data_IF_261214800361
#
_entry.id   IF_261214800361
#
_cell.length_a   1.000
_cell.length_b   1.000
_cell.length_c   1.000
_cell.angle_alpha   90.00
_cell.angle_beta   90.00
_cell.angle_gamma   90.00
#
_symmetry.space_group_name_H-M   'P 1'
#
loop_
_entity.id
_entity.type
_entity.pdbx_description
1 polymer ?
#
# COMPACT_ATOMS: atom_id res chain seq x y z
N UNK A 1 12.70 -71.26 -26.06
CA UNK A 1 13.37 -71.26 -25.34
C UNK A 1 14.32 -70.13 -25.35
N UNK A 2 14.72 -69.50 -24.15
CA UNK A 2 15.04 -68.51 -23.59
C UNK A 2 17.27 -68.65 -23.98
N UNK A 3 17.75 -67.48 -24.59
CA UNK A 3 18.99 -67.40 -24.22
C UNK A 3 18.94 -65.76 -24.32
N UNK A 4 19.38 -64.86 -23.48
CA UNK A 4 20.67 -64.31 -22.98
C UNK A 4 21.60 -63.22 -23.56
N UNK A 5 21.64 -62.08 -22.72
CA UNK A 5 22.97 -61.53 -22.61
C UNK A 5 23.46 -60.67 -23.62
N UNK A 6 23.21 -58.92 -23.36
CA UNK A 6 24.04 -58.22 -22.93
C UNK A 6 25.76 -57.91 -23.28
N UNK A 7 25.82 -56.49 -23.70
CA UNK A 7 26.92 -55.24 -23.82
C UNK A 7 27.70 -55.60 -24.73
N UNK A 8 28.16 -54.32 -24.84
CA UNK A 8 29.50 -53.36 -25.61
C UNK A 8 29.77 -53.58 -27.32
N UNK A 9 29.07 -52.50 -27.53
CA UNK A 9 30.16 -51.56 -28.32
C UNK A 9 29.95 -50.19 -28.81
N UNK A 10 30.53 -49.05 -27.83
CA UNK A 10 30.59 -47.84 -28.60
C UNK A 10 31.23 -47.39 -29.31
N UNK A 11 30.84 -46.28 -30.28
CA UNK A 11 31.52 -45.09 -31.00
C UNK A 11 30.70 -44.63 -32.56
N UNK A 12 30.79 -43.09 -32.55
CA UNK A 12 30.81 -42.98 -33.76
C UNK A 12 28.89 -42.73 -34.52
N UNK A 13 28.87 -41.53 -34.15
CA UNK A 13 28.49 -40.97 -35.24
C UNK A 13 27.09 -39.77 -34.70
N UNK A 14 27.28 -38.86 -34.06
CA UNK A 14 26.68 -37.59 -34.32
C UNK A 14 27.12 -36.24 -34.77
N UNK A 15 26.48 -36.18 -35.63
CA UNK A 15 26.79 -34.98 -36.73
C UNK A 15 26.72 -33.51 -35.82
N UNK A 16 27.00 -32.45 -36.02
CA UNK A 16 26.98 -30.93 -36.01
C UNK A 16 25.71 -30.21 -36.23
N UNK A 17 24.91 -29.79 -35.05
CA UNK A 17 24.27 -28.79 -35.13
C UNK A 17 24.63 -27.64 -34.78
N UNK A 18 24.71 -26.76 -35.47
CA UNK A 18 25.17 -25.32 -35.50
C UNK A 18 23.75 -24.37 -34.33
N UNK A 19 24.71 -23.08 -33.92
CA UNK A 19 24.19 -22.46 -32.80
C UNK A 19 22.60 -21.87 -32.80
N UNK A 20 22.22 -21.51 -32.23
CA UNK A 20 21.34 -20.52 -31.02
C UNK A 20 20.42 -20.60 -30.34
N UNK A 21 21.57 -21.56 -29.20
CA UNK A 21 21.15 -20.70 -27.66
C UNK A 21 21.12 -19.81 -27.62
N UNK A 22 20.59 -19.19 -28.04
CA UNK A 22 20.19 -17.80 -27.75
C UNK A 22 20.14 -17.67 -26.01
N UNK A 23 21.23 -16.93 -25.44
CA UNK A 23 21.77 -16.71 -24.06
C UNK A 23 20.10 -15.61 -23.48
N UNK A 24 18.97 -16.42 -23.06
CA UNK A 24 18.06 -15.75 -22.05
C UNK A 24 19.33 -15.81 -20.67
N UNK A 25 19.98 -14.30 -20.80
CA UNK A 25 20.44 -13.94 -19.91
C UNK A 25 19.25 -12.94 -18.98
N UNK A 26 19.05 -13.84 -18.20
CA UNK A 26 17.91 -13.75 -17.08
C UNK A 26 18.30 -12.42 -16.58
N UNK A 27 18.08 -11.27 -16.91
CA UNK A 27 17.91 -9.72 -16.45
C UNK A 27 17.82 -10.04 -14.92
N UNK A 28 18.67 -9.91 -14.00
CA UNK A 28 18.81 -9.94 -12.67
C UNK A 28 18.08 -8.63 -12.58
N UNK A 29 16.93 -9.96 -11.53
CA UNK A 29 16.01 -9.03 -11.15
C UNK A 29 15.96 -7.90 -10.19
N UNK A 30 15.81 -6.64 -10.20
CA UNK A 30 15.97 -5.66 -9.51
C UNK A 30 16.01 -6.01 -7.83
N UNK A 31 17.08 -5.40 -7.32
CA UNK A 31 17.02 -5.64 -5.81
C UNK A 31 15.79 -4.86 -4.58
N UNK A 32 15.26 -5.37 -4.14
CA UNK A 32 13.70 -4.97 -3.36
C UNK A 32 14.49 -4.13 -2.29
N UNK A 33 14.06 -3.40 -1.75
CA UNK A 33 14.57 -2.56 -0.19
C UNK A 33 12.88 -2.62 0.61
N UNK A 34 12.72 -3.01 1.21
CA UNK A 34 11.77 -3.05 1.78
C UNK A 34 11.53 -1.48 3.18
N UNK A 35 10.87 -0.88 2.93
CA UNK A 35 10.29 0.34 3.70
C UNK A 35 9.30 -0.11 5.05
N UNK A 36 10.12 0.00 5.73
CA UNK A 36 8.74 0.58 7.16
C UNK A 36 8.23 1.74 7.20
N UNK A 37 6.46 1.43 8.17
CA UNK A 37 6.15 2.43 8.41
C UNK A 37 5.12 2.05 9.71
N UNK A 38 5.57 3.75 10.51
CA UNK A 38 4.69 2.99 11.95
C UNK A 38 4.17 4.14 12.04
N UNK A 39 3.01 3.99 12.88
CA UNK A 39 2.29 5.49 13.29
C UNK A 39 2.86 5.59 14.42
N UNK A 40 2.66 7.45 14.78
CA UNK A 40 3.69 7.83 15.47
C UNK A 40 2.61 7.48 17.18
N UNK A 41 1.53 6.84 17.24
CA UNK A 41 1.10 6.44 18.26
C UNK A 41 1.48 5.15 18.88
N UNK A 42 1.86 4.14 17.91
CA UNK A 42 3.23 2.98 18.08
C UNK A 42 4.38 3.09 18.22
N UNK A 43 5.02 4.67 18.07
CA UNK A 43 6.35 5.16 18.37
C UNK A 43 6.50 5.06 19.49
N UNK A 44 5.51 5.72 20.85
CA UNK A 44 5.73 5.46 21.94
C UNK A 44 5.60 4.26 22.15
N UNK A 45 4.99 3.44 22.48
CA UNK A 45 4.52 2.02 22.69
C UNK A 45 5.65 1.08 22.66
N UNK A 46 6.28 1.00 21.58
CA UNK A 46 7.29 0.71 20.85
C UNK A 46 8.67 1.20 21.37
N UNK A 47 9.09 2.32 21.71
CA UNK A 47 9.80 2.29 23.17
C UNK A 47 9.57 2.77 24.47
N UNK A 48 8.44 2.31 24.68
CA UNK A 48 7.87 1.99 26.39
C UNK A 48 8.18 0.26 26.57
N UNK A 49 7.64 -0.33 25.40
CA UNK A 49 7.93 -2.02 25.64
C UNK A 49 9.19 -2.26 26.14
N UNK A 50 10.41 -1.38 25.41
CA UNK A 50 11.45 -2.09 25.13
C UNK A 50 12.13 -1.29 26.77
N UNK A 51 11.67 -0.91 28.04
CA UNK A 51 12.38 -1.06 29.00
C UNK A 51 12.24 -2.42 29.84
N UNK A 52 12.08 -3.45 29.02
CA UNK A 52 12.27 -4.60 29.84
C UNK A 52 12.57 -5.88 28.80
N UNK A 53 13.74 -5.50 28.53
CA UNK A 53 14.62 -6.81 28.02
C UNK A 53 16.13 -6.09 27.22
N UNK A 54 17.31 -6.27 27.91
CA UNK A 54 18.14 -6.41 27.33
C UNK A 54 19.12 -4.96 26.56
N UNK A 55 19.32 -4.11 27.39
CA UNK A 55 19.98 -2.59 26.95
C UNK A 55 21.31 -2.97 26.31
N UNK A 56 21.29 -2.68 24.71
CA UNK A 56 22.34 -2.08 24.44
C UNK A 56 21.84 -2.39 22.59
N UNK A 57 21.67 -3.34 21.64
CA UNK A 57 21.04 -2.74 20.25
C UNK A 57 19.75 -2.50 19.83
N UNK A 58 18.37 -2.46 20.58
CA UNK A 58 17.17 -2.43 20.17
C UNK A 58 16.67 -1.13 20.34
N UNK A 59 16.69 -1.24 21.08
CA UNK A 59 16.22 0.68 21.68
C UNK A 59 17.07 2.00 21.05
N UNK A 60 18.22 1.56 20.20
CA UNK A 60 18.67 2.71 19.45
C UNK A 60 18.59 2.39 17.59
N UNK A 61 18.19 1.45 17.46
CA UNK A 61 17.78 1.62 15.80
C UNK A 61 16.65 2.32 15.21
N UNK A 62 16.41 3.46 14.90
CA UNK A 62 15.68 4.36 14.39
C UNK A 62 15.54 3.39 13.25
N UNK A 63 14.35 3.72 12.47
CA UNK A 63 13.12 3.76 11.74
C UNK A 63 13.69 3.91 10.55
N UNK A 64 13.77 3.08 9.08
CA UNK A 64 14.00 3.83 7.85
C UNK A 64 13.26 5.13 7.78
N UNK A 65 12.23 5.30 8.15
CA UNK A 65 10.84 6.62 8.19
C UNK A 65 11.79 7.57 9.16
N UNK A 66 12.60 7.17 10.27
CA UNK A 66 12.61 8.83 11.35
C UNK A 66 14.10 8.96 10.43
N UNK A 67 14.97 8.05 9.75
CA UNK A 67 16.09 8.31 9.28
C UNK A 67 15.79 9.69 7.79
N UNK A 68 14.62 9.34 7.11
CA UNK A 68 14.18 9.86 5.83
C UNK A 68 13.85 11.33 6.26
N UNK A 69 12.84 11.73 7.46
CA UNK A 69 12.66 12.58 8.16
C UNK A 69 13.81 13.40 8.67
N UNK A 70 14.83 12.73 9.32
CA UNK A 70 16.25 13.40 9.65
C UNK A 70 16.83 13.73 7.99
N UNK A 71 16.46 12.93 7.44
CA UNK A 71 17.61 13.08 5.93
C UNK A 71 16.91 15.12 5.22
N UNK A 72 15.80 14.98 5.61
CA UNK A 72 14.88 15.62 4.70
C UNK A 72 15.12 17.10 5.30
N UNK A 73 14.70 17.23 7.04
CA UNK A 73 15.19 18.07 7.95
C UNK A 73 16.67 18.70 7.63
N UNK A 74 17.77 17.66 7.41
CA UNK A 74 19.16 18.47 7.49
C UNK A 74 19.25 19.11 5.82
N UNK A 75 18.58 18.66 4.48
CA UNK A 75 18.20 19.47 3.26
C UNK A 75 17.47 20.89 3.46
N UNK A 76 16.79 21.06 4.53
CA UNK A 76 15.78 22.11 4.80
C UNK A 76 16.80 23.11 5.36
N UNK A 77 17.45 22.77 6.57
CA UNK A 77 18.66 23.24 7.68
C UNK A 77 19.59 23.93 6.53
N UNK A 78 20.14 23.03 5.60
CA UNK A 78 21.07 23.50 4.53
C UNK A 78 20.69 24.54 3.31
N UNK A 79 19.36 24.47 2.85
CA UNK A 79 18.84 25.14 1.85
C UNK A 79 18.59 26.51 2.57
N UNK A 80 18.10 26.61 3.95
CA UNK A 80 17.61 27.56 4.72
C UNK A 80 19.31 28.79 4.88
N UNK A 81 20.02 27.74 5.34
CA UNK A 81 21.29 28.74 5.84
C UNK A 81 22.39 28.89 4.41
N UNK A 82 22.06 27.99 3.03
CA UNK A 82 22.94 28.33 1.83
C UNK A 82 22.43 29.39 0.92
N UNK A 83 21.73 30.77 1.23
CA UNK A 83 21.25 31.67 0.98
C UNK A 83 21.95 32.22 -0.40
N UNK A 84 23.67 31.92 0.48
CA UNK A 84 24.82 32.39 -0.91
C UNK A 84 25.46 30.93 -1.29
N UNK A 85 25.34 30.69 -2.73
CA UNK A 85 26.62 29.64 -3.04
C UNK A 85 27.03 28.89 -3.20
N UNK A 86 25.93 27.67 -3.50
CA UNK A 86 26.49 26.04 -3.59
C UNK A 86 25.60 24.88 -4.24
N UNK A 87 26.72 24.42 -5.47
CA UNK A 87 26.03 23.27 -6.28
C UNK A 87 24.62 22.88 -5.52
N UNK A 88 23.47 23.16 -6.21
CA UNK A 88 22.08 22.75 -6.04
C UNK A 88 21.91 21.54 -6.32
N UNK A 89 22.43 20.79 -7.40
CA UNK A 89 22.03 19.13 -7.83
C UNK A 89 22.71 18.13 -6.65
N UNK A 90 23.16 18.30 -5.35
CA UNK A 90 23.03 17.48 -4.37
C UNK A 90 22.08 17.59 -3.21
N UNK A 91 21.14 18.23 -3.45
CA UNK A 91 19.90 18.48 -2.22
C UNK A 91 18.44 18.52 -2.70
N UNK A 92 18.39 17.66 -3.76
CA UNK A 92 16.50 17.61 -3.77
C UNK A 92 16.13 16.09 -2.65
N UNK A 93 15.12 16.56 -2.91
CA UNK A 93 14.08 15.96 -2.01
C UNK A 93 13.28 14.48 -2.90
N UNK A 94 13.20 13.40 -2.22
CA UNK A 94 13.10 12.20 -2.97
C UNK A 94 12.20 11.73 -2.50
N UNK A 95 10.78 10.91 -2.87
CA UNK A 95 10.02 10.35 -1.92
C UNK A 95 10.63 8.97 -1.05
N UNK A 96 9.72 8.54 -0.15
CA UNK A 96 10.24 7.66 0.46
C UNK A 96 10.50 6.57 -0.08
N UNK A 97 9.68 6.06 -0.97
CA UNK A 97 9.96 5.20 -1.79
C UNK A 97 11.22 5.07 -2.74
N UNK A 98 11.80 5.97 -3.62
CA UNK A 98 12.56 6.42 -4.00
C UNK A 98 13.87 6.75 -2.83
N UNK A 99 13.81 6.41 -1.33
CA UNK A 99 15.00 6.37 -0.99
C UNK A 99 16.26 5.38 -1.14
N UNK A 100 16.14 4.18 -1.45
CA UNK A 100 16.49 2.91 -1.60
C UNK A 100 17.68 3.19 -3.29
N UNK A 101 16.75 3.97 -3.96
CA UNK A 101 17.17 4.26 -5.72
C UNK A 101 18.58 5.40 -5.51
N UNK A 102 18.91 6.14 -4.47
CA UNK A 102 19.18 7.18 -4.31
C UNK A 102 20.68 7.13 -3.33
N UNK A 103 19.86 6.22 -2.19
CA UNK A 103 20.80 6.19 -0.78
C UNK A 103 20.67 4.80 -0.16
N UNK A 104 21.57 4.45 0.39
CA UNK A 104 21.73 3.13 0.65
C UNK A 104 21.08 3.12 2.53
N UNK A 105 20.22 2.45 3.17
CA UNK A 105 20.28 2.25 4.48
C UNK A 105 21.33 1.49 5.60
N UNK A 106 21.53 2.24 6.36
CA UNK A 106 22.85 1.56 7.61
C UNK A 106 22.22 1.58 8.91
N UNK A 107 21.88 0.52 9.08
CA UNK A 107 20.84 0.08 10.15
C UNK A 107 21.88 0.16 11.53
N UNK A 108 23.69 -0.03 11.50
CA UNK A 108 23.69 0.06 13.01
C UNK A 108 24.03 1.93 13.13
N UNK A 109 23.63 2.40 11.68
CA UNK A 109 23.87 4.05 12.83
C UNK A 109 22.72 4.55 12.32
N UNK A 110 21.60 3.71 11.98
CA UNK A 110 20.08 4.45 11.60
C UNK A 110 19.97 5.49 10.89
N UNK A 111 20.73 5.02 9.61
CA UNK A 111 20.58 6.33 8.66
C UNK A 111 20.58 6.43 7.02
N UNK A 112 20.71 7.23 6.33
CA UNK A 112 20.68 7.27 4.63
C UNK A 112 22.07 7.33 4.41
N UNK A 113 22.57 6.62 4.04
CA UNK A 113 24.11 7.72 2.96
C UNK A 113 23.86 7.24 1.85
N UNK A 114 24.37 8.46 0.81
CA UNK A 114 24.55 8.59 -0.81
C UNK A 114 25.20 6.85 -0.93
N UNK A 115 24.38 6.72 -2.62
CA UNK A 115 25.00 5.87 -3.32
C UNK A 115 26.14 6.16 -3.73
N UNK A 116 27.77 5.67 -3.75
CA UNK A 116 28.38 6.04 -4.35
C UNK A 116 28.84 5.53 -5.94
N UNK A 117 27.87 4.22 -5.90
CA UNK A 117 27.78 3.40 -6.88
C UNK A 117 26.13 3.67 -7.58
N UNK A 118 25.69 3.84 -8.81
CA UNK A 118 24.63 3.76 -9.30
C UNK A 118 23.94 2.20 -9.50
N UNK A 119 23.07 1.46 -8.69
CA UNK A 119 23.02 0.28 -8.71
C UNK A 119 20.98 0.67 -8.75
N UNK A 120 20.28 -0.33 -9.69
CA UNK A 120 18.93 0.01 -9.52
C UNK A 120 18.25 -0.90 -8.56
N UNK A 121 18.08 -0.01 -7.55
CA UNK A 121 17.25 -0.93 -6.04
C UNK A 121 15.46 -0.29 -5.87
N UNK A 122 14.89 -0.74 -5.79
CA UNK A 122 13.34 -0.37 -6.15
C UNK A 122 12.94 -0.51 -4.73
N UNK A 123 12.80 0.79 -4.06
CA UNK A 123 12.12 0.68 -2.66
C UNK A 123 10.64 0.49 -2.27
N UNK A 124 10.03 -0.62 -1.76
CA UNK A 124 8.98 -1.31 -1.57
C UNK A 124 8.13 -0.31 -0.23
N UNK A 125 7.61 0.48 0.17
CA UNK A 125 6.55 0.55 0.92
C UNK A 125 5.35 -0.10 1.48
N UNK A 126 5.75 -0.82 2.90
CA UNK A 126 4.93 -2.19 3.41
C UNK A 126 3.45 -2.08 2.76
N UNK A 127 2.94 -3.21 2.44
CA UNK A 127 1.63 -3.30 2.11
C UNK A 127 0.37 -2.93 3.46
N UNK A 128 -0.07 -2.34 3.09
CA UNK A 128 -1.35 -2.23 4.52
C UNK A 128 -2.99 -2.67 4.47
N UNK A 129 -2.93 -3.65 4.72
CA UNK A 129 -4.45 -3.73 4.77
C UNK A 129 -5.49 -2.60 4.66
N UNK A 130 -5.88 -2.54 3.89
CA UNK A 130 -7.17 -0.57 4.74
C UNK A 130 -8.13 -1.30 5.33
N UNK A 131 -9.17 -2.24 5.32
CA UNK A 131 -9.94 -2.53 6.34
C UNK A 131 -9.23 -2.88 8.02
N UNK A 132 -8.13 -3.36 7.56
CA UNK A 132 -7.52 -3.70 9.16
C UNK A 132 -6.60 -2.48 9.92
N UNK A 133 -6.19 -1.26 9.18
CA UNK A 133 -5.37 -0.08 9.68
C UNK A 133 -5.65 0.63 8.62
N UNK A 134 -6.78 1.34 8.76
CA UNK A 134 -6.98 2.63 7.89
C UNK A 134 -6.13 3.96 7.76
N UNK A 135 -5.42 4.12 9.07
CA UNK A 135 -4.53 5.14 8.93
C UNK A 135 -3.39 5.03 8.73
N UNK A 136 -2.94 3.66 8.50
CA UNK A 136 -1.62 3.21 7.71
C UNK A 136 -1.68 3.19 6.32
N UNK A 137 -2.73 2.90 5.77
CA UNK A 137 -2.97 3.07 4.52
C UNK A 137 -2.97 4.54 4.13
N UNK A 138 -3.57 5.39 4.84
CA UNK A 138 -3.54 7.02 4.33
C UNK A 138 -1.90 7.37 4.69
N UNK A 139 -1.16 7.03 5.92
CA UNK A 139 0.21 7.22 5.87
C UNK A 139 0.89 6.63 4.72
N UNK A 140 0.61 5.61 4.30
CA UNK A 140 1.44 4.87 3.42
C UNK A 140 1.20 6.03 1.73
N UNK A 141 -0.19 6.27 1.59
CA UNK A 141 -0.04 7.07 0.62
C UNK A 141 0.29 8.41 0.15
N UNK A 142 0.32 9.39 1.73
CA UNK A 142 1.15 10.64 2.23
C UNK A 142 2.50 10.26 1.82
N UNK A 143 2.97 8.93 1.98
CA UNK A 143 4.59 8.70 1.36
C UNK A 143 4.96 8.26 0.16
N UNK A 144 4.08 8.26 -0.46
CA UNK A 144 4.70 7.74 -1.98
C UNK A 144 4.10 9.40 -2.86
N UNK A 145 3.79 10.23 -2.06
CA UNK A 145 3.04 11.76 -2.72
C UNK A 145 3.54 13.08 -1.89
N UNK A 146 4.19 12.38 -0.77
CA UNK A 146 5.09 13.73 -0.24
C UNK A 146 6.47 13.61 -0.52
N UNK A 147 7.23 14.31 -0.86
CA UNK A 147 8.62 13.76 -0.94
C UNK A 147 9.60 14.98 0.11
N UNK A 148 9.09 15.59 0.67
CA UNK A 148 9.82 16.92 1.85
C UNK A 148 9.78 16.65 2.94
N UNK A 149 8.11 15.91 3.47
CA UNK A 149 8.24 16.18 4.80
C UNK A 149 9.27 15.95 6.12
N UNK A 150 9.24 16.80 7.07
CA UNK A 150 10.65 16.43 7.59
C UNK A 150 9.79 15.69 9.17
N UNK A 151 8.70 15.20 9.13
CA UNK A 151 7.99 14.86 10.34
C UNK A 151 6.97 14.17 9.71
N UNK A 152 6.07 13.87 10.88
CA UNK A 152 4.51 13.29 10.68
C UNK A 152 3.44 14.02 10.48
N UNK A 153 3.46 15.56 10.82
CA UNK A 153 2.68 16.49 10.82
C UNK A 153 3.06 17.76 9.34
N UNK A 154 4.22 17.46 8.84
CA UNK A 154 4.25 17.69 7.46
C UNK A 154 3.64 16.88 6.68
N UNK A 155 3.40 15.43 6.65
CA UNK A 155 3.28 14.49 5.80
C UNK A 155 1.21 14.92 6.03
N UNK A 156 0.96 15.41 6.75
CA UNK A 156 -0.54 15.98 7.07
C UNK A 156 -0.74 17.29 7.02
N UNK A 157 0.34 18.21 6.67
CA UNK A 157 0.28 20.06 5.97
C UNK A 157 -0.31 19.73 4.76
N UNK A 158 -1.17 20.32 3.87
CA UNK A 158 -1.15 20.67 2.71
C UNK A 158 -1.76 22.04 2.20
N UNK A 159 -0.91 22.74 1.54
CA UNK A 159 -1.23 24.25 1.43
C UNK A 159 -1.09 25.08 2.52
N UNK A 160 -0.02 25.19 3.57
CA UNK A 160 0.30 25.96 5.10
C UNK A 160 -0.98 25.31 5.77
N UNK A 161 -1.79 24.35 5.59
CA UNK A 161 -2.75 24.03 6.65
C UNK A 161 -3.23 22.32 6.83
N UNK A 162 -2.17 22.67 8.60
CA UNK A 162 -2.44 21.13 8.79
C UNK A 162 -3.77 20.32 9.33
N UNK A 163 -3.67 19.46 9.09
CA UNK A 163 -5.10 18.19 9.11
C UNK A 163 -4.93 17.39 9.61
N UNK A 164 -5.89 17.13 10.63
CA UNK A 164 -6.12 16.59 12.01
C UNK A 164 -5.87 15.12 11.97
N UNK A 165 -5.98 14.44 10.68
CA UNK A 165 -6.04 12.65 10.17
C UNK A 165 -5.30 12.79 9.27
N UNK A 166 -4.35 12.00 8.85
CA UNK A 166 -4.02 11.59 7.21
C UNK A 166 -5.06 11.42 6.19
N UNK A 167 -6.12 10.81 6.88
CA UNK A 167 -7.23 10.64 5.15
C UNK A 167 -7.70 11.94 5.35
N UNK A 168 -7.78 13.23 6.02
CA UNK A 168 -8.03 14.45 5.74
C UNK A 168 -6.78 15.28 4.89
N UNK A 169 -5.85 14.82 5.51
CA UNK A 169 -4.63 15.24 4.44
C UNK A 169 -4.91 14.49 3.01
N UNK A 170 -4.93 13.07 2.81
CA UNK A 170 -4.89 12.79 1.29
C UNK A 170 -6.16 13.27 0.85
N UNK A 171 -7.49 13.92 1.23
CA UNK A 171 -8.47 14.30 0.55
C UNK A 171 -8.17 15.64 0.17
N UNK A 172 -7.55 16.47 1.18
CA UNK A 172 -7.03 17.51 0.64
C UNK A 172 -6.48 17.83 -0.55
N UNK A 173 -5.28 16.67 -0.53
CA UNK A 173 -4.29 16.63 -1.57
C UNK A 173 -5.06 16.12 -2.90
N UNK A 174 -6.24 15.30 -3.25
CA UNK A 174 -7.16 15.08 -4.27
C UNK A 174 -6.40 13.47 -4.08
N UNK A 175 -5.84 12.64 -3.17
CA UNK A 175 -5.37 11.66 -3.21
C UNK A 175 -5.97 10.16 -2.58
N UNK A 176 -7.23 10.58 -2.33
CA UNK A 176 -8.45 9.97 -1.70
C UNK A 176 -9.36 10.58 -2.50
N UNK A 177 -10.96 9.79 -2.20
CA UNK A 177 -12.38 10.48 -2.45
C UNK A 177 -12.72 10.12 -0.58
N UNK A 178 -13.91 10.22 -0.61
CA UNK A 178 -14.66 10.33 0.48
C UNK A 178 -16.04 9.66 0.12
N UNK A 179 -16.65 8.33 1.05
CA UNK A 179 -17.32 8.11 0.42
C UNK A 179 -19.08 8.60 0.71
N UNK A 180 -19.41 9.72 1.02
CA UNK A 180 -20.05 10.45 1.79
C UNK A 180 -21.29 10.68 0.54
N UNK A 181 -20.95 10.73 -0.78
CA UNK A 181 -21.74 10.93 -2.03
C UNK A 181 -22.48 9.55 -2.49
N UNK A 182 -21.30 8.55 -2.03
CA UNK A 182 -22.20 7.34 -2.35
C UNK A 182 -23.37 7.37 -1.19
N UNK A 183 -22.73 7.24 0.58
CA UNK A 183 -23.75 7.13 1.27
C UNK A 183 -24.93 8.35 0.75
N UNK A 184 -25.12 9.29 0.66
CA UNK A 184 -26.32 10.09 -0.16
C UNK A 184 -26.95 9.42 -1.23
N UNK A 185 -26.24 8.95 -2.18
CA UNK A 185 -27.15 8.51 -3.42
C UNK A 185 -27.88 7.54 -3.05
N UNK A 186 -27.22 6.71 -2.00
CA UNK A 186 -27.81 5.63 -1.84
C UNK A 186 -28.73 5.60 -0.77
N UNK A 187 -29.05 6.76 -0.03
CA UNK A 187 -29.78 6.61 1.19
C UNK A 187 -31.29 7.69 0.33
N UNK A 188 -30.94 8.34 -0.57
CA UNK A 188 -31.89 9.06 -1.77
C UNK A 188 -32.63 7.54 -2.52
N UNK A 189 -31.71 6.80 -2.78
CA UNK A 189 -32.13 5.63 -3.70
C UNK A 189 -32.97 4.93 -2.68
N UNK A 190 -32.53 4.49 -1.47
CA UNK A 190 -33.66 3.60 -0.22
C UNK A 190 -34.87 4.58 0.17
N UNK A 191 -35.22 5.34 -0.20
CA UNK A 191 -36.42 6.44 0.19
C UNK A 191 -37.19 6.22 -0.55
N UNK A 192 -37.04 5.67 -2.51
CA UNK A 192 -37.89 5.43 -3.27
C UNK A 192 -38.50 3.98 -3.84
N UNK A 193 -37.81 3.47 -2.49
CA UNK A 193 -38.25 1.76 -1.92
C UNK A 193 -38.06 0.97 -3.61
N UNK A 194 -37.65 1.05 -4.18
CA UNK A 194 -36.82 0.32 -5.33
C UNK A 194 -35.74 -0.50 -5.35
N UNK A 195 -35.36 -1.49 -4.20
CA UNK A 195 -35.10 -2.39 -4.24
C UNK A 195 -34.04 -2.79 -5.45
N UNK A 196 -34.49 -3.61 -6.52
CA UNK A 196 -33.63 -3.14 -7.51
C UNK A 196 -32.60 -2.36 -8.38
N UNK A 197 -33.34 -1.30 -8.90
CA UNK A 197 -32.52 0.00 -9.01
C UNK A 197 -31.15 0.36 -7.48
N UNK A 198 -31.79 -0.05 -6.25
CA UNK A 198 -30.96 0.59 -5.61
C UNK A 198 -29.56 -0.27 -5.47
N UNK A 199 -30.30 -1.81 -5.97
CA UNK A 199 -28.83 -2.86 -6.40
C UNK A 199 -28.35 -2.34 -7.48
N UNK A 200 -28.54 -1.88 -8.66
CA UNK A 200 -27.77 -1.71 -9.36
C UNK A 200 -27.03 -0.45 -9.29
N UNK A 201 -27.50 0.29 -8.78
CA UNK A 201 -26.65 1.67 -8.26
C UNK A 201 -25.45 1.81 -7.43
N UNK A 202 -25.98 0.43 -6.60
CA UNK A 202 -24.67 0.17 -5.39
C UNK A 202 -23.62 -1.04 -6.48
N UNK A 203 -23.93 -1.13 -7.06
CA UNK A 203 -23.17 -1.58 -8.05
C UNK A 203 -22.04 -1.17 -9.08
N UNK A 204 -22.79 -0.32 -9.60
CA UNK A 204 -22.24 0.90 -10.29
C UNK A 204 -21.01 1.75 -9.30
N UNK A 205 -21.26 1.58 -8.21
CA UNK A 205 -20.44 2.47 -7.16
C UNK A 205 -19.39 1.85 -6.64
N UNK A 206 -19.64 0.17 -7.00
CA UNK A 206 -18.30 -0.90 -6.46
C UNK A 206 -17.43 -1.06 -7.97
N UNK A 207 -18.12 -0.75 -9.12
CA UNK A 207 -17.23 -0.90 -9.87
C UNK A 207 -16.37 0.56 -10.48
N UNK A 208 -17.36 1.42 -10.28
CA UNK A 208 -16.52 2.71 -11.09
C UNK A 208 -16.52 3.90 -9.92
N UNK A 209 -17.13 3.74 -8.75
CA UNK A 209 -16.95 4.54 -7.61
C UNK A 209 -15.61 4.27 -6.41
N UNK A 210 -14.76 3.12 -6.97
CA UNK A 210 -13.80 2.47 -6.13
C UNK A 210 -14.27 3.51 -4.79
N UNK A 211 -14.81 2.72 -3.73
CA UNK A 211 -15.73 3.29 -1.95
C UNK A 211 -14.57 3.14 -1.55
N UNK A 212 -14.09 3.97 -0.54
CA UNK A 212 -13.29 3.20 0.68
C UNK A 212 -13.18 2.30 1.20
N UNK A 213 -14.72 1.93 1.76
CA UNK A 213 -15.01 1.08 2.39
C UNK A 213 -16.33 -0.15 1.98
N UNK A 214 -16.19 -0.46 0.64
CA UNK A 214 -17.18 -1.08 -0.06
C UNK A 214 -18.13 -1.91 1.02
N UNK A 215 -17.57 -3.39 2.52
CA UNK A 215 -18.09 -3.73 3.30
C UNK A 215 -18.86 -2.61 4.28
N UNK A 216 -18.15 -1.38 4.97
CA UNK A 216 -18.81 -0.25 5.44
C UNK A 216 -20.34 0.39 4.67
N UNK A 217 -20.42 0.24 3.47
CA UNK A 217 -21.33 0.75 2.63
C UNK A 217 -22.38 -0.20 2.49
N UNK A 218 -21.93 -1.74 2.26
CA UNK A 218 -22.75 -3.07 2.20
C UNK A 218 -23.66 -2.91 3.93
N UNK A 219 -23.09 -3.26 4.37
CA UNK A 219 -23.25 -3.16 6.23
C UNK A 219 -24.44 -2.36 6.44
N UNK A 220 -24.06 -0.84 6.07
CA UNK A 220 -25.44 -0.11 6.18
C UNK A 220 -26.53 -0.45 4.79
N UNK A 221 -26.67 -0.55 4.18
CA UNK A 221 -27.33 -0.57 3.57
C UNK A 221 -27.85 -2.06 2.99
N UNK A 222 -27.48 -3.00 3.52
CA UNK A 222 -27.71 -4.14 3.40
C UNK A 222 -29.35 -4.83 3.17
N UNK A 223 -30.05 -4.07 4.30
CA UNK A 223 -31.67 -4.36 4.43
C UNK A 223 -32.00 -3.67 3.45
N UNK A 224 -32.02 -2.23 3.31
CA UNK A 224 -32.83 -2.07 1.97
C UNK A 224 -32.58 -2.79 -0.01
N UNK A 225 -31.30 -2.84 0.01
CA UNK A 225 -30.99 -3.55 -0.46
C UNK A 225 -31.34 -4.93 -1.27
N UNK A 226 -31.88 -5.28 -0.03
CA UNK A 226 -32.38 -6.69 0.27
C UNK A 226 -34.21 -6.62 0.32
N UNK A 227 -34.56 -5.62 0.42
CA UNK A 227 -36.32 -5.19 0.95
C UNK A 227 -37.19 -6.08 0.32
N UNK A 228 -37.02 -6.67 -1.19
CA UNK A 228 -38.05 -7.20 -2.15
C UNK A 228 -37.74 -8.86 -1.55
N UNK A 229 -36.15 -8.96 -1.05
CA UNK A 229 -36.09 -10.52 -1.13
C UNK A 229 -36.65 -10.63 0.66
N UNK A 230 -36.48 -9.87 1.66
CA UNK A 230 -37.04 -9.58 2.80
C UNK A 230 -38.23 -9.98 3.18
N UNK A 231 -38.94 -9.10 2.27
CA UNK A 231 -40.58 -9.14 2.01
C UNK A 231 -41.35 -10.61 1.21
N UNK A 232 -40.34 -11.04 0.42
CA UNK A 232 -40.84 -12.37 -0.17
C UNK A 232 -40.23 -13.38 1.11
N UNK A 233 -39.24 -13.30 2.05
CA UNK A 233 -38.98 -14.56 2.69
C UNK A 233 -40.11 -14.07 4.06
N UNK A 234 -40.36 -12.99 4.63
CA UNK A 234 -41.65 -13.21 5.56
C UNK A 234 -42.93 -13.65 4.67
N UNK A 235 -43.60 -13.86 3.16
CA UNK A 235 -44.50 -14.22 3.31
C UNK A 235 -44.40 -15.61 2.86
N UNK A 236 -43.37 -16.22 2.77
CA UNK A 236 -42.76 -17.47 2.75
C UNK A 236 -42.44 -18.36 3.35
N UNK A 237 -42.41 -17.71 5.19
CA UNK A 237 -41.85 -18.22 6.33
C UNK A 237 -40.53 -18.12 6.20
N UNK A 238 -39.66 -17.90 5.11
CA UNK A 238 -38.03 -18.17 5.23
C UNK A 238 -37.52 -17.07 5.85
N UNK A 239 -36.24 -17.53 6.41
CA UNK A 239 -35.48 -16.26 6.78
C UNK A 239 -34.77 -15.73 6.38
N UNK A 240 -34.83 -14.03 7.27
CA UNK A 240 -34.23 -13.01 6.84
C UNK A 240 -32.83 -12.91 6.24
N UNK A 241 -32.43 -13.72 6.89
CA UNK A 241 -31.11 -13.93 6.66
C UNK A 241 -30.66 -14.41 5.21
N UNK A 242 -31.20 -15.26 4.97
CA UNK A 242 -31.26 -16.20 4.06
C UNK A 242 -31.61 -15.25 2.76
N UNK A 243 -32.57 -14.14 2.92
CA UNK A 243 -32.74 -12.88 1.87
C UNK A 243 -31.32 -11.80 1.66
N UNK A 244 -31.08 -11.29 2.77
CA UNK A 244 -30.01 -10.68 2.69
C UNK A 244 -28.91 -11.53 2.01
N UNK A 245 -28.40 -13.03 2.35
CA UNK A 245 -27.21 -13.80 1.29
C UNK A 245 -27.67 -13.69 0.20
N UNK A 246 -29.26 -13.91 -0.43
CA UNK A 246 -29.71 -13.46 -1.84
C UNK A 246 -29.51 -12.27 -2.51
N UNK A 247 -29.55 -11.32 -1.94
CA UNK A 247 -29.04 -10.36 -2.37
C UNK A 247 -27.70 -9.83 -2.32
N UNK A 248 -26.72 -10.43 -1.37
CA UNK A 248 -25.49 -10.32 -1.63
C UNK A 248 -24.85 -11.14 -3.09
N UNK A 249 -25.31 -12.17 -3.13
CA UNK A 249 -25.42 -12.89 -3.97
C UNK A 249 -25.21 -12.56 -5.21
N UNK A 250 -26.09 -11.75 -5.51
CA UNK A 250 -26.71 -10.63 -7.10
C UNK A 250 -25.79 -9.64 -7.28
N UNK A 251 -25.41 -9.35 -6.08
CA UNK A 251 -24.24 -8.56 -6.52
C UNK A 251 -22.31 -8.80 -6.33
N UNK A 252 -22.70 -9.59 -5.77
CA UNK A 252 -21.03 -10.23 -6.11
C UNK A 252 -20.61 -11.03 -7.19
N UNK A 253 -22.01 -11.47 -8.19
CA UNK A 253 -21.82 -12.05 -9.62
C UNK A 253 -21.88 -10.49 -10.53
#
# INVERSE_FOLDING_TARGET
MKQTHTLMDVVSHRQKYDGDYLLLKFKKSHSIQRLGIILPSQYRIANLDQIQEDLADVGQRGSTLDAYFKHNKQIKELRELSQSNVDLDNMEYHYYWQMPEHFRWVGRSSKWERRIRHRRVIGRIHNVNYAAQPELYHLRLLLYHVKDATNFEDLRTVNDTQYQTYKQACLARGLAYDDQQWIEGLRESALSKMPVAMRSLFIQILIDGSPENPKRLWDTFKENLSEDFIHAARRNGQSVNSAINRAYRIIAH
#
